data_IF_324862359087
#
_entry.id   IF_324862359087
#
_cell.length_a   1.000
_cell.length_b   1.000
_cell.length_c   1.000
_cell.angle_alpha   90.00
_cell.angle_beta   90.00
_cell.angle_gamma   90.00
#
_symmetry.space_group_name_H-M   'P 1'
#
loop_
_entity.id
_entity.type
_entity.pdbx_description
1 polymer ?
#
# COMPACT_ATOMS: atom_id res chain seq x y z
N UNK A 1 -8.72 -8.68 -7.25
CA UNK A 1 -8.67 -7.72 -6.26
C UNK A 1 -7.72 -6.96 -5.76
N UNK A 2 -6.95 -7.76 -4.96
CA UNK A 2 -5.50 -7.43 -4.19
C UNK A 2 -4.34 -7.12 -5.39
N UNK A 3 -4.50 -7.12 -6.52
CA UNK A 3 -3.13 -7.14 -7.55
C UNK A 3 -2.70 -6.23 -7.47
N UNK A 4 -3.58 -4.56 -7.33
CA UNK A 4 -3.44 -3.68 -7.48
C UNK A 4 -2.38 -2.32 -6.40
N UNK A 5 -2.51 -3.03 -5.53
CA UNK A 5 -2.30 -2.24 -4.43
C UNK A 5 -0.62 -2.55 -4.69
N UNK A 6 0.54 -3.04 -4.91
CA UNK A 6 1.96 -3.58 -4.68
C UNK A 6 2.12 -2.94 -5.86
N UNK A 7 1.45 -2.78 -6.96
CA UNK A 7 2.24 -1.72 -8.10
C UNK A 7 1.54 -0.11 -7.79
N UNK A 8 0.77 0.00 -7.56
CA UNK A 8 0.21 1.35 -6.75
C UNK A 8 1.45 1.86 -5.58
N UNK A 9 2.02 0.58 -4.92
CA UNK A 9 2.74 1.16 -3.88
C UNK A 9 4.25 0.81 -4.67
N UNK A 10 4.48 0.23 -5.27
CA UNK A 10 5.63 0.23 -6.51
C UNK A 10 5.67 1.49 -7.22
N UNK A 11 4.93 2.36 -7.38
CA UNK A 11 4.72 3.28 -8.39
C UNK A 11 5.06 4.54 -7.30
N UNK A 12 4.25 4.23 -6.54
CA UNK A 12 4.53 5.54 -5.03
C UNK A 12 5.55 5.73 -4.32
N UNK A 13 6.52 4.70 -4.60
CA UNK A 13 7.55 4.42 -3.98
C UNK A 13 8.77 4.69 -4.52
N UNK A 14 8.43 4.74 -6.07
CA UNK A 14 9.62 5.32 -7.36
C UNK A 14 9.20 6.98 -7.42
N UNK A 15 8.49 7.50 -6.82
CA UNK A 15 8.08 8.97 -6.45
C UNK A 15 8.25 9.48 -5.04
N UNK A 16 8.20 9.09 -4.39
CA UNK A 16 8.55 9.24 -2.84
C UNK A 16 9.63 8.41 -1.90
N UNK A 17 10.67 9.24 -1.08
CA UNK A 17 11.40 8.45 -0.44
C UNK A 17 10.96 7.88 0.91
N UNK A 18 10.06 8.65 1.21
CA UNK A 18 9.09 7.34 2.86
C UNK A 18 7.36 7.26 2.15
N UNK A 19 7.49 5.96 2.60
CA UNK A 19 6.44 5.32 1.93
C UNK A 19 5.34 4.47 3.40
N UNK A 20 3.86 4.67 3.57
CA UNK A 20 3.73 3.42 4.41
C UNK A 20 2.47 2.95 4.10
N UNK A 21 1.76 2.11 4.17
CA UNK A 21 0.66 1.48 4.27
C UNK A 21 -0.30 1.21 5.35
N UNK A 22 -1.52 1.70 5.20
CA UNK A 22 -1.93 1.12 6.14
C UNK A 22 -3.34 0.34 5.34
N UNK A 23 -3.83 -0.83 5.91
CA UNK A 23 -5.15 -1.58 5.68
C UNK A 23 -5.11 -2.57 6.67
N UNK A 24 -6.34 -2.98 6.73
CA UNK A 24 -6.94 -4.18 7.58
C UNK A 24 -5.57 -5.45 7.61
N UNK A 25 -5.35 -6.07 8.62
CA UNK A 25 -4.82 -7.05 8.36
C UNK A 25 -5.27 -8.22 7.65
N UNK A 26 -6.66 -8.64 7.41
CA UNK A 26 -6.91 -9.37 6.53
C UNK A 26 -6.72 -9.34 5.37
N UNK A 27 -6.86 -7.55 4.77
CA UNK A 27 -6.83 -7.29 4.00
C UNK A 27 -5.45 -7.32 3.12
N UNK A 28 -3.99 -7.11 4.26
CA UNK A 28 -2.64 -7.43 3.57
C UNK A 28 -2.46 -8.78 3.90
N UNK A 29 -3.17 -9.44 4.07
CA UNK A 29 -3.03 -11.19 3.89
C UNK A 29 -3.71 -11.43 2.28
N UNK A 30 -4.58 -11.02 1.73
CA UNK A 30 -5.30 -11.05 0.44
C UNK A 30 -6.74 -11.81 1.14
N UNK A 31 -7.18 -12.05 2.15
CA UNK A 31 -8.26 -12.65 2.59
C UNK A 31 -9.59 -12.34 2.22
N UNK A 32 -9.51 -10.56 2.55
CA UNK A 32 -10.69 -9.68 2.32
C UNK A 32 -10.49 -8.95 1.38
N UNK A 33 -11.43 -8.29 0.63
CA UNK A 33 -11.30 -6.75 0.25
C UNK A 33 -11.83 -5.58 1.04
N UNK A 34 -10.75 -4.89 1.25
CA UNK A 34 -10.98 -3.52 1.91
C UNK A 34 -9.93 -2.11 1.49
N UNK A 35 -10.58 -1.02 1.85
CA UNK A 35 -9.28 -0.10 1.49
C UNK A 35 -8.37 -0.25 2.14
N UNK A 36 -7.04 0.28 1.32
CA UNK A 36 -5.96 0.03 1.33
C UNK A 36 -5.20 1.73 1.58
N UNK A 37 -5.07 2.63 2.19
CA UNK A 37 -4.34 3.86 2.47
C UNK A 37 -3.08 4.13 2.56
N UNK A 38 -2.49 4.46 1.02
CA UNK A 38 -1.17 4.46 1.44
C UNK A 38 -0.73 6.27 1.32
N UNK A 39 0.44 6.11 2.06
CA UNK A 39 1.01 7.86 3.00
C UNK A 39 2.38 7.77 2.34
N UNK A 40 2.87 8.78 1.72
CA UNK A 40 3.74 9.27 1.17
C UNK A 40 4.25 10.59 1.68
N UNK A 41 5.43 10.68 1.05
CA UNK A 41 6.22 11.89 1.70
C UNK A 41 7.58 11.53 1.11
N UNK A 42 8.13 13.02 1.14
CA UNK A 42 9.90 13.30 0.73
C UNK A 42 10.17 13.49 1.80
N UNK A 43 9.57 14.02 3.26
CA UNK A 43 9.77 14.13 4.63
C UNK A 43 9.72 12.34 5.11
N UNK A 44 11.03 12.28 6.22
CA UNK A 44 10.11 11.22 6.95
C UNK A 44 8.98 11.22 7.77
N UNK A 45 8.29 9.82 7.60
CA UNK A 45 6.84 10.07 8.09
C UNK A 45 6.85 9.59 9.24
N UNK A 46 6.10 10.18 10.54
CA UNK A 46 5.81 10.11 11.62
C UNK A 46 5.22 8.36 12.28
N UNK A 47 5.35 7.73 11.91
CA UNK A 47 5.13 6.15 11.84
C UNK A 47 5.13 6.08 13.17
N UNK A 48 5.88 6.04 14.18
CA UNK A 48 5.26 5.71 15.67
C UNK A 48 4.21 5.99 16.19
N UNK A 49 3.62 7.51 15.92
CA UNK A 49 2.87 8.51 16.12
C UNK A 49 1.20 7.65 15.24
N UNK A 50 1.76 7.69 14.13
CA UNK A 50 0.79 7.20 13.00
C UNK A 50 0.25 5.85 13.69
N UNK A 51 1.19 5.02 13.77
CA UNK A 51 0.65 3.43 14.42
C UNK A 51 0.09 3.32 15.42
N UNK A 52 0.38 4.34 16.39
CA UNK A 52 -0.85 4.33 17.71
C UNK A 52 -1.77 5.18 17.60
N UNK A 53 -2.24 5.86 17.04
CA UNK A 53 -3.20 6.18 16.05
C UNK A 53 -4.37 4.95 15.33
N UNK A 54 -3.44 4.68 14.76
CA UNK A 54 -4.33 3.49 13.92
C UNK A 54 -4.55 2.17 14.90
N UNK A 55 -3.72 2.13 15.89
CA UNK A 55 -4.23 1.28 16.92
C UNK A 55 -4.85 1.21 17.70
N UNK A 56 -5.70 2.69 17.86
CA UNK A 56 -6.27 2.92 18.86
C UNK A 56 -7.75 3.55 17.99
N UNK A 57 -7.96 2.91 16.68
CA UNK A 57 -9.11 2.84 16.05
C UNK A 57 -10.04 2.18 16.70
N UNK A 58 -11.40 1.69 16.72
CA UNK A 58 -12.32 1.01 16.67
C UNK A 58 -12.29 -0.43 15.62
N UNK A 59 -11.66 -0.40 14.38
CA UNK A 59 -11.69 -1.38 13.52
C UNK A 59 -9.96 -1.70 13.59
N UNK A 60 -9.78 -3.13 13.40
CA UNK A 60 -7.98 -3.48 13.66
C UNK A 60 -7.97 -3.28 12.03
N UNK A 61 -6.75 -2.11 12.30
CA UNK A 61 -5.62 -1.56 10.98
C UNK A 61 -4.31 -1.84 11.46
N UNK A 62 -3.23 -1.79 10.88
CA UNK A 62 -2.35 -1.98 11.15
C UNK A 62 -1.06 -0.95 9.81
N UNK A 63 0.35 -0.73 10.41
CA UNK A 63 1.05 0.52 9.07
C UNK A 63 1.90 -1.18 8.99
N UNK A 64 1.85 -0.75 7.47
CA UNK A 64 3.51 -1.41 7.05
C UNK A 64 4.18 -0.27 6.36
N UNK A 65 5.19 -0.25 6.79
CA UNK A 65 6.44 0.33 6.58
C UNK A 65 7.80 -0.25 6.41
N UNK A 66 8.91 0.48 5.75
CA UNK A 66 10.58 -0.18 5.88
C UNK A 66 10.57 -1.60 5.32
N UNK A 67 11.46 -2.48 5.75
CA UNK A 67 11.82 -3.53 5.11
C UNK A 67 10.35 -4.34 5.01
N UNK A 68 9.16 -4.58 5.67
CA UNK A 68 8.18 -4.97 5.96
C UNK A 68 6.91 -4.43 4.59
N UNK A 69 6.99 -3.62 4.49
CA UNK A 69 6.32 -2.70 3.38
C UNK A 69 6.87 -3.54 2.34
N UNK A 70 8.68 -3.40 1.67
CA UNK A 70 9.62 -3.49 0.67
C UNK A 70 9.12 -4.98 0.07
N UNK A 71 8.85 -6.01 1.50
CA UNK A 71 8.44 -7.45 1.34
C UNK A 71 7.37 -7.49 0.83
N UNK A 72 6.18 -6.70 1.05
CA UNK A 72 4.60 -6.63 0.79
C UNK A 72 4.91 -6.83 -0.93
N UNK A 73 5.41 -5.18 -1.40
CA UNK A 73 5.30 -4.89 -2.29
C UNK A 73 5.87 -6.01 -3.53
N UNK A 74 7.55 -6.29 -3.13
CA UNK A 74 7.90 -7.11 -3.76
C UNK A 74 8.34 -7.20 -4.98
N UNK A 75 8.16 -7.59 -5.91
CA UNK A 75 8.16 -7.26 -7.45
C UNK A 75 7.45 -6.76 -8.58
N UNK A 76 6.61 -6.34 -7.75
CA UNK A 76 5.70 -5.47 -8.23
C UNK A 76 5.73 -4.42 -9.42
N UNK A 77 5.79 -4.37 -10.21
CA UNK A 77 5.95 -3.60 -11.42
C UNK A 77 5.18 -1.84 -11.13
N UNK A 78 5.99 -1.22 -11.48
CA UNK A 78 5.60 0.49 -11.42
C UNK A 78 4.88 0.53 -12.82
N UNK A 79 3.71 1.01 -12.49
CA UNK A 79 2.44 1.48 -13.26
C UNK A 79 3.02 3.01 -14.13
N UNK A 80 2.79 3.12 -15.59
CA UNK A 80 3.10 3.57 -16.27
C UNK A 80 2.23 4.37 -17.01
N UNK A 81 2.19 5.59 -17.57
CA UNK A 81 0.92 5.91 -18.41
C UNK A 81 -0.16 4.95 -19.40
N UNK A 82 1.15 4.29 -20.62
CA UNK A 82 1.03 3.04 -21.36
C UNK A 82 -0.18 2.09 -20.35
N UNK A 83 -0.12 1.63 -19.16
CA UNK A 83 -0.53 1.10 -18.31
C UNK A 83 -1.52 1.29 -17.06
N UNK A 84 -1.55 2.73 -17.42
CA UNK A 84 -2.54 3.22 -16.92
C UNK A 84 -3.94 3.39 -16.99
N UNK A 85 -4.41 2.94 -18.25
CA UNK A 85 -5.89 2.03 -17.76
C UNK A 85 -6.14 1.19 -16.66
N UNK A 86 -6.40 1.72 -15.91
CA UNK A 86 -7.28 0.89 -14.42
C UNK A 86 -7.68 -0.23 -15.08
N UNK A 87 -8.86 0.46 -16.17
CA UNK A 87 -9.88 -1.00 -16.92
C UNK A 87 -9.27 -2.06 -17.30
N UNK A 88 -7.96 -2.12 -17.92
CA UNK A 88 -7.50 -3.03 -18.86
C UNK A 88 -6.52 -4.57 -18.04
N UNK A 89 -6.22 -3.85 -16.78
CA UNK A 89 -5.46 -4.86 -16.00
C UNK A 89 -6.99 -5.76 -15.41
N UNK A 90 -8.22 -4.94 -15.32
CA UNK A 90 -9.56 -5.61 -14.62
C UNK A 90 -10.14 -6.66 -16.00
N UNK A 91 -10.34 -6.64 -16.91
CA UNK A 91 -10.28 -7.49 -17.84
C UNK A 91 -9.74 -8.73 -18.23
N UNK A 92 -8.69 -8.97 -17.89
CA UNK A 92 -7.39 -9.79 -18.10
C UNK A 92 -7.57 -11.10 -16.87
N UNK A 93 -8.25 -10.53 -15.84
CA UNK A 93 -9.24 -11.86 -14.96
C UNK A 93 -9.78 -12.50 -14.75
#
# INVERSE_FOLDING_TARGET
PGRFVRSELATVAAAFRHVALVAPPDAVAGRTGANFLIVASDAPLPLAPLAGRVNALPEAAIVLAGDVLTSFVGDALVLTDDYAPVDQLLATA
#
